data_IF_627672275966
#
_entry.id   IF_627672275966
#
_cell.length_a   1.000
_cell.length_b   1.000
_cell.length_c   1.000
_cell.angle_alpha   90.00
_cell.angle_beta   90.00
_cell.angle_gamma   90.00
#
_symmetry.space_group_name_H-M   'P 1'
#
loop_
_entity.id
_entity.type
_entity.pdbx_description
1 polymer ?
#
# COMPACT_ATOMS: atom_id res chain seq x y z
N UNK A 1 68.07 32.08 -1.75
CA UNK A 1 67.61 30.38 -1.20
C UNK A 1 66.27 30.30 -1.57
N UNK A 2 65.65 29.57 -2.34
CA UNK A 2 64.77 28.94 -2.80
C UNK A 2 64.48 27.89 -1.95
N UNK A 3 63.10 27.94 -1.07
CA UNK A 3 62.77 26.62 -0.66
C UNK A 3 61.60 26.39 -1.54
N UNK A 4 61.54 25.14 -1.98
CA UNK A 4 60.98 24.56 -3.18
C UNK A 4 58.98 24.38 -3.13
N UNK A 5 58.42 24.79 -3.62
CA UNK A 5 57.03 24.80 -4.19
C UNK A 5 56.29 23.39 -3.67
N UNK A 6 57.39 21.98 -3.97
CA UNK A 6 56.63 20.54 -3.88
C UNK A 6 56.38 20.54 -2.09
N UNK A 7 56.04 20.68 -1.48
CA UNK A 7 56.17 20.59 0.50
C UNK A 7 55.04 20.78 0.99
N UNK A 8 54.11 22.33 0.12
CA UNK A 8 53.31 22.94 0.40
C UNK A 8 51.80 22.20 -0.40
N UNK A 9 51.86 21.22 -0.91
CA UNK A 9 50.72 20.55 -1.30
C UNK A 9 50.44 19.25 -0.61
N UNK A 10 51.11 18.62 0.04
CA UNK A 10 51.32 17.05 0.99
C UNK A 10 50.13 17.76 2.01
N UNK A 11 49.78 18.62 2.28
CA UNK A 11 49.15 18.66 3.59
C UNK A 11 47.62 19.31 3.63
N UNK A 12 47.62 19.72 2.09
CA UNK A 12 46.29 20.19 2.04
C UNK A 12 45.27 18.83 1.57
N UNK A 13 45.58 17.92 0.81
CA UNK A 13 45.08 16.71 0.13
C UNK A 13 44.85 16.36 1.50
N UNK A 14 45.70 15.71 2.65
CA UNK A 14 45.33 15.16 3.84
C UNK A 14 44.21 15.71 4.76
N UNK A 15 43.69 16.79 4.14
CA UNK A 15 42.67 17.54 5.19
C UNK A 15 41.26 17.26 3.90
N UNK A 16 41.32 17.00 3.03
CA UNK A 16 40.07 16.90 2.60
C UNK A 16 39.53 15.28 2.24
N UNK A 17 40.01 14.70 3.06
CA UNK A 17 40.21 13.06 2.94
C UNK A 17 39.31 13.04 4.36
N UNK A 18 39.27 13.69 5.29
CA UNK A 18 38.66 13.90 6.59
C UNK A 18 37.27 14.85 7.09
N UNK A 19 36.68 15.13 5.86
CA UNK A 19 35.25 15.49 6.56
C UNK A 19 34.80 14.29 5.75
N UNK A 20 34.22 13.75 6.87
CA UNK A 20 33.38 12.88 7.12
C UNK A 20 32.56 12.10 6.39
N UNK A 21 33.10 10.23 5.95
CA UNK A 21 31.85 9.88 5.98
C UNK A 21 31.04 9.68 7.55
N UNK A 22 29.92 10.48 7.32
CA UNK A 22 29.19 9.75 8.01
C UNK A 22 28.52 9.04 6.85
N UNK A 23 28.60 7.24 7.64
CA UNK A 23 28.46 6.31 7.19
C UNK A 23 26.50 6.42 7.58
N UNK A 24 26.25 6.76 6.37
CA UNK A 24 24.52 6.76 6.02
C UNK A 24 24.30 5.37 5.23
N UNK A 25 24.31 4.31 5.69
CA UNK A 25 24.04 2.96 4.85
C UNK A 25 22.51 3.68 4.21
N UNK A 26 22.16 3.45 2.76
CA UNK A 26 21.69 3.66 1.89
C UNK A 26 20.38 2.40 2.04
N UNK A 27 19.82 3.08 3.31
CA UNK A 27 18.37 2.26 4.04
C UNK A 27 17.46 2.49 3.35
N UNK A 28 16.93 1.14 2.66
CA UNK A 28 15.68 1.04 1.85
C UNK A 28 14.47 0.34 2.25
N UNK A 29 13.44 0.65 1.77
CA UNK A 29 12.53 -0.13 2.23
C UNK A 29 11.77 -0.84 0.93
N UNK A 30 11.84 -2.12 0.83
CA UNK A 30 11.70 -3.06 -0.16
C UNK A 30 9.81 -3.11 -0.08
N UNK A 31 9.25 -2.61 0.81
CA UNK A 31 7.44 -2.52 0.34
C UNK A 31 7.52 -1.14 -0.07
N UNK A 32 8.36 0.07 -0.01
CA UNK A 32 7.97 1.46 -0.31
C UNK A 32 9.44 1.72 -0.68
N UNK A 33 9.70 1.73 -1.94
CA UNK A 33 9.97 2.39 -2.60
C UNK A 33 10.57 3.99 -3.23
N UNK A 34 9.14 4.05 -2.44
CA UNK A 34 8.84 6.00 -2.63
C UNK A 34 9.05 6.52 -1.36
N UNK A 35 9.70 6.14 -0.07
CA UNK A 35 9.98 6.58 1.47
C UNK A 35 10.93 7.05 1.48
N UNK A 36 11.02 8.23 2.29
CA UNK A 36 12.29 8.61 2.57
C UNK A 36 12.77 7.71 3.74
N UNK A 37 13.34 7.35 3.68
CA UNK A 37 14.08 6.20 4.65
C UNK A 37 15.51 6.70 5.07
N UNK A 38 16.00 7.20 6.36
CA UNK A 38 17.14 7.75 6.90
C UNK A 38 17.93 6.72 7.70
N UNK A 39 19.30 6.66 7.89
CA UNK A 39 19.66 5.53 8.96
C UNK A 39 20.03 6.57 10.39
N UNK A 40 19.33 5.75 11.61
CA UNK A 40 19.29 6.50 12.57
C UNK A 40 20.03 5.26 13.70
N UNK A 41 21.17 5.12 13.56
CA UNK A 41 22.26 3.88 14.26
C UNK A 41 22.09 2.91 13.55
N UNK A 42 21.77 2.01 13.86
CA UNK A 42 21.41 0.36 13.82
C UNK A 42 20.40 0.42 12.98
N UNK A 43 19.07 0.93 12.88
CA UNK A 43 17.89 1.21 12.63
C UNK A 43 18.05 2.27 11.03
N UNK A 44 16.76 1.33 10.76
CA UNK A 44 16.17 2.48 9.16
C UNK A 44 14.70 2.70 9.58
N UNK A 45 14.88 4.27 10.11
CA UNK A 45 13.47 4.89 9.72
C UNK A 45 13.31 5.40 8.47
N UNK A 46 11.79 4.82 8.15
CA UNK A 46 11.31 5.30 6.87
C UNK A 46 10.01 6.14 7.26
N UNK A 47 9.81 7.29 6.52
CA UNK A 47 8.65 8.05 6.68
C UNK A 47 7.87 7.88 5.52
N UNK A 48 6.82 8.21 4.82
CA UNK A 48 6.11 8.55 3.24
C UNK A 48 5.02 9.52 3.80
N UNK A 49 5.05 10.48 2.70
CA UNK A 49 3.75 11.39 2.50
C UNK A 49 2.54 11.01 2.00
N UNK A 50 2.02 10.57 3.49
CA UNK A 50 0.65 10.41 3.44
C UNK A 50 -0.38 11.43 3.33
N UNK A 51 -0.76 11.77 2.47
CA UNK A 51 -1.47 13.53 2.37
C UNK A 51 -0.71 14.29 2.85
N UNK A 52 -0.89 15.67 3.76
CA UNK A 52 0.03 16.58 4.07
C UNK A 52 1.05 16.11 5.31
N UNK A 53 0.58 14.73 5.43
CA UNK A 53 1.81 14.51 6.53
C UNK A 53 2.84 13.68 6.16
N UNK A 54 3.33 14.10 6.70
CA UNK A 54 5.27 13.22 6.73
C UNK A 54 4.62 11.81 7.96
N UNK A 55 4.46 10.59 7.54
CA UNK A 55 4.14 9.77 8.07
C UNK A 55 5.26 8.33 8.79
N UNK A 56 5.44 7.49 9.78
CA UNK A 56 6.52 7.04 9.88
C UNK A 56 5.86 5.59 9.71
N UNK A 57 6.53 4.54 9.00
CA UNK A 57 6.34 3.36 8.14
C UNK A 57 7.00 2.18 8.87
N UNK A 58 6.34 1.28 8.71
CA UNK A 58 6.83 -0.41 9.11
C UNK A 58 7.21 -0.89 8.20
N UNK A 59 8.65 -1.07 7.56
CA UNK A 59 8.94 -1.63 6.60
C UNK A 59 9.22 -3.53 6.34
N UNK A 60 8.76 -3.37 7.44
CA UNK A 60 8.65 -5.50 7.62
C UNK A 60 6.88 -5.76 6.92
N UNK A 61 6.07 -4.82 6.55
CA UNK A 61 4.46 -5.04 6.58
C UNK A 61 4.29 -4.23 5.02
N UNK A 62 3.55 -4.46 4.51
CA UNK A 62 2.37 -3.92 3.60
C UNK A 62 2.10 -2.34 4.17
N UNK A 63 1.95 -1.55 3.34
CA UNK A 63 1.06 -0.36 4.17
C UNK A 63 -0.59 -0.45 3.85
N UNK A 64 -1.31 0.11 5.06
CA UNK A 64 -2.61 0.04 5.00
C UNK A 64 -3.05 0.69 3.86
N UNK A 65 -3.98 -0.02 3.15
CA UNK A 65 -4.67 -0.14 2.21
C UNK A 65 -5.12 1.80 2.12
N UNK A 66 -6.01 2.33 3.05
CA UNK A 66 -6.36 3.69 3.36
C UNK A 66 -4.92 4.82 3.34
N UNK A 67 -3.99 4.55 3.92
CA UNK A 67 -2.87 5.50 2.98
C UNK A 67 -2.45 5.40 1.90
N UNK A 68 -1.99 3.93 1.39
CA UNK A 68 -1.91 3.92 -0.29
C UNK A 68 -3.26 4.85 -1.15
N UNK A 69 -4.31 4.47 -1.11
CA UNK A 69 -5.79 5.72 -1.74
C UNK A 69 -5.25 6.71 -1.45
N UNK A 70 -5.11 7.22 -0.12
CA UNK A 70 -5.20 8.59 0.39
C UNK A 70 -4.03 9.35 -0.47
N UNK A 71 -2.88 9.25 -0.66
CA UNK A 71 -1.87 9.05 -1.32
C UNK A 71 -1.94 9.10 -2.77
N UNK A 72 -2.43 8.23 -3.36
CA UNK A 72 -2.97 7.89 -5.16
C UNK A 72 -4.30 9.22 -5.25
N UNK A 73 -4.89 9.02 -4.74
CA UNK A 73 -5.62 10.32 -5.06
C UNK A 73 -4.91 11.93 -4.64
N UNK A 74 -4.12 11.74 -4.61
CA UNK A 74 -3.51 13.31 -4.63
C UNK A 74 -2.00 13.35 -5.85
N UNK A 75 -2.14 13.13 -6.58
CA UNK A 75 -1.32 13.08 -7.70
C UNK A 75 -1.26 14.09 -7.74
N UNK A 76 -0.01 14.85 -7.47
CA UNK A 76 0.15 16.19 -7.03
C UNK A 76 -0.66 17.23 -8.15
N UNK A 77 -0.58 18.45 -7.47
CA UNK A 77 -1.35 19.32 -7.66
C UNK A 77 -1.08 20.05 -9.19
N UNK A 78 -0.05 19.42 -9.85
CA UNK A 78 0.96 20.00 -10.83
C UNK A 78 0.05 19.85 -12.55
N UNK A 79 -0.75 20.65 -13.04
CA UNK A 79 -1.65 20.90 -14.29
C UNK A 79 -3.17 20.12 -14.68
N UNK A 80 -3.34 19.91 -13.53
CA UNK A 80 -5.18 19.48 -13.77
C UNK A 80 -5.97 21.12 -13.56
N UNK A 81 -6.70 21.47 -14.51
CA UNK A 81 -7.53 22.18 -14.50
C UNK A 81 -8.65 22.01 -13.38
N UNK A 82 -9.15 23.01 -12.64
CA UNK A 82 -10.43 22.83 -11.84
C UNK A 82 -11.56 22.51 -12.23
N UNK A 83 -11.74 21.14 -11.41
CA UNK A 83 -12.71 20.07 -11.76
C UNK A 83 -14.29 21.11 -11.66
N UNK A 84 -15.14 21.24 -12.74
CA UNK A 84 -16.32 21.78 -12.89
C UNK A 84 -17.23 21.10 -12.14
N UNK A 85 -18.10 22.15 -11.37
CA UNK A 85 -19.08 22.52 -9.77
C UNK A 85 -19.89 20.84 -10.10
N UNK A 86 -20.43 20.88 -11.58
CA UNK A 86 -21.43 19.55 -12.25
C UNK A 86 -20.70 18.15 -12.29
N UNK A 87 -19.39 18.27 -12.56
CA UNK A 87 -18.62 17.27 -13.39
C UNK A 87 -18.79 15.63 -12.16
N UNK A 88 -19.26 14.87 -12.78
CA UNK A 88 -19.81 13.73 -12.10
C UNK A 88 -18.14 12.83 -11.76
N UNK A 89 -17.90 12.75 -10.46
CA UNK A 89 -16.96 12.14 -9.99
C UNK A 89 -17.66 11.05 -9.62
N UNK A 90 -17.35 10.01 -10.28
CA UNK A 90 -17.03 8.55 -10.00
C UNK A 90 -16.38 7.91 -9.11
N UNK A 91 -16.83 7.90 -7.61
CA UNK A 91 -16.07 7.55 -6.18
C UNK A 91 -16.37 5.99 -6.23
N UNK A 92 -16.55 5.60 -6.86
CA UNK A 92 -16.81 3.69 -6.80
C UNK A 92 -15.98 3.04 -7.05
N UNK A 93 -14.07 4.20 -7.06
CA UNK A 93 -13.21 3.78 -7.18
C UNK A 93 -12.21 3.84 -6.14
N UNK A 94 -11.28 4.58 -6.88
CA UNK A 94 -10.17 5.42 -6.26
C UNK A 94 -11.03 6.71 -5.91
N UNK A 95 -11.00 6.87 -4.46
CA UNK A 95 -11.24 8.62 -4.00
C UNK A 95 -9.93 8.85 -2.53
N UNK A 96 -10.43 9.89 -2.57
CA UNK A 96 -9.23 10.52 -1.31
C UNK A 96 -9.97 10.21 0.29
N UNK A 97 -9.37 9.30 0.77
CA UNK A 97 -10.52 8.55 2.01
C UNK A 97 -9.77 9.37 3.51
N UNK A 98 -10.28 9.52 4.22
CA UNK A 98 -9.98 9.62 5.49
C UNK A 98 -9.74 8.64 6.37
N UNK A 99 -8.62 8.96 7.17
CA UNK A 99 -7.75 7.39 7.39
C UNK A 99 -7.99 7.86 9.10
N UNK A 100 -8.32 6.66 10.39
CA UNK A 100 -7.53 6.48 11.42
C UNK A 100 -6.11 6.51 11.31
N UNK A 101 -5.33 7.38 12.60
CA UNK A 101 -3.48 7.28 12.88
C UNK A 101 -3.14 6.24 12.74
N UNK A 102 -3.62 4.89 12.07
CA UNK A 102 -3.33 3.41 11.91
C UNK A 102 -3.41 2.82 10.59
N UNK A 103 -3.87 4.01 9.73
CA UNK A 103 -4.32 3.71 8.71
C UNK A 103 -5.78 2.46 8.75
N UNK A 104 -6.68 2.65 9.34
CA UNK A 104 -8.03 1.99 9.37
C UNK A 104 -9.16 3.04 8.22
N UNK A 105 -9.65 2.38 7.73
CA UNK A 105 -10.86 3.63 7.09
C UNK A 105 -11.51 4.70 8.33
N UNK A 106 -11.90 5.59 7.93
CA UNK A 106 -12.93 6.06 9.08
C UNK A 106 -14.19 5.38 8.23
N UNK A 107 -14.98 4.90 9.19
CA UNK A 107 -16.63 4.78 8.91
C UNK A 107 -17.30 5.44 7.56
N UNK A 108 -17.06 6.67 8.03
CA UNK A 108 -17.90 7.82 7.14
C UNK A 108 -16.58 8.88 6.40
N UNK A 109 -17.15 8.76 4.78
CA UNK A 109 -16.05 8.81 3.78
C UNK A 109 -17.13 10.42 2.90
N UNK A 110 -15.77 11.17 2.73
CA UNK A 110 -16.82 12.18 2.43
C UNK A 110 -15.81 12.83 0.91
N UNK A 111 -14.37 12.42 1.03
CA UNK A 111 -13.59 13.05 -0.18
C UNK A 111 -13.16 13.77 -0.57
N UNK A 112 -13.17 14.85 0.76
CA UNK A 112 -12.79 16.07 0.69
C UNK A 112 -14.38 16.95 -0.14
N UNK A 113 -15.31 16.66 -0.31
CA UNK A 113 -16.78 16.85 -0.28
C UNK A 113 -17.89 17.25 0.22
N UNK A 114 -19.41 17.85 -0.32
CA UNK A 114 -20.11 17.96 0.82
C UNK A 114 -21.05 16.15 0.57
N UNK A 115 -20.47 15.76 -0.08
CA UNK A 115 -20.98 14.46 -0.17
C UNK A 115 -20.66 13.08 0.61
N UNK A 116 -21.23 12.61 1.33
CA UNK A 116 -20.66 11.48 2.25
C UNK A 116 -21.70 10.01 2.25
N UNK A 117 -20.96 9.18 2.41
CA UNK A 117 -21.52 7.56 2.50
C UNK A 117 -20.31 6.95 3.93
N UNK A 118 -21.01 5.69 3.79
CA UNK A 118 -20.20 4.85 4.89
C UNK A 118 -19.09 4.04 3.85
N UNK A 119 -18.33 3.51 4.30
CA UNK A 119 -17.41 1.72 4.22
C UNK A 119 -17.33 1.40 5.21
N UNK A 120 -16.76 0.10 4.47
CA UNK A 120 -16.41 -0.93 5.63
C UNK A 120 -15.05 -1.03 5.85
N UNK A 121 -14.02 -2.11 6.83
CA UNK A 121 -12.47 -2.01 6.75
C UNK A 121 -11.99 -2.49 5.58
N UNK A 122 -12.25 -2.38 4.24
CA UNK A 122 -11.82 -2.67 2.84
C UNK A 122 -11.93 -1.55 2.41
N UNK A 123 -12.52 -0.33 2.35
CA UNK A 123 -12.84 1.01 1.80
C UNK A 123 -13.88 1.17 0.86
N UNK A 124 -15.30 0.08 0.83
CA UNK A 124 -15.98 -0.04 -0.21
C UNK A 124 -16.90 0.25 0.30
N UNK A 125 -17.89 1.42 -0.35
CA UNK A 125 -19.09 1.85 0.20
C UNK A 125 -19.67 0.96 -0.03
N UNK A 126 -20.95 1.08 1.34
CA UNK A 126 -21.78 0.52 1.59
C UNK A 126 -23.87 0.98 1.85
N UNK A 127 -23.59 2.40 1.49
CA UNK A 127 -24.88 3.12 1.45
C UNK A 127 -24.76 3.71 0.61
N UNK A 128 -26.00 4.38 0.02
CA UNK A 128 -26.18 5.84 -0.90
C UNK A 128 -25.37 6.65 -0.30
N UNK A 129 -24.96 7.58 -0.74
CA UNK A 129 -24.42 9.53 -0.79
C UNK A 129 -25.44 10.25 -0.43
N UNK A 130 -25.05 10.80 0.80
CA UNK A 130 -25.89 11.53 1.54
C UNK A 130 -25.05 13.02 1.89
N UNK A 131 -25.65 13.99 2.60
CA UNK A 131 -24.63 15.44 3.21
C UNK A 131 -23.96 14.94 3.93
N UNK A 132 -22.71 16.01 4.73
CA UNK A 132 -22.52 16.55 5.63
C UNK A 132 -22.68 15.43 6.84
N UNK A 133 -24.09 15.09 7.36
CA UNK A 133 -24.63 14.62 8.49
C UNK A 133 -25.41 13.42 8.71
N UNK A 134 -24.40 12.49 7.24
CA UNK A 134 -24.75 11.31 7.45
C UNK A 134 -23.89 10.58 8.30
N UNK A 135 -24.87 9.86 8.88
CA UNK A 135 -23.86 8.95 10.37
C UNK A 135 -23.77 7.45 9.83
N UNK A 136 -22.04 6.97 9.91
CA UNK A 136 -21.85 5.74 9.84
C UNK A 136 -21.23 5.48 11.37
N UNK A 137 -22.40 4.79 12.10
CA UNK A 137 -22.21 4.76 13.60
C UNK A 137 -20.48 3.63 14.09
N UNK A 138 -20.38 2.78 13.10
CA UNK A 138 -19.04 1.58 13.31
C UNK A 138 -18.76 1.90 12.24
N UNK A 139 -17.59 0.89 11.81
CA UNK A 139 -17.11 0.13 10.77
C UNK A 139 -17.32 -1.24 10.87
N UNK A 140 -18.02 -1.01 9.49
CA UNK A 140 -18.16 -2.73 9.73
C UNK A 140 -17.46 -3.39 9.30
N UNK A 141 -16.21 -5.03 9.77
CA UNK A 141 -15.39 -5.20 9.11
C UNK A 141 -15.92 -6.15 7.47
N UNK A 142 -14.71 -6.47 6.90
CA UNK A 142 -14.60 -7.14 5.91
C UNK A 142 -14.22 -8.04 6.58
N UNK A 143 -14.54 -9.36 6.61
CA UNK A 143 -13.95 -10.68 7.12
C UNK A 143 -13.79 -11.54 6.25
N UNK A 144 -14.33 -11.33 4.36
CA UNK A 144 -13.97 -12.28 3.57
C UNK A 144 -13.69 -11.53 2.26
N UNK A 145 -12.51 -11.82 2.01
CA UNK A 145 -11.93 -10.99 0.28
C UNK A 145 -12.09 -12.15 -0.71
N UNK A 146 -12.59 -11.60 -1.76
CA UNK A 146 -12.08 -13.11 -2.76
C UNK A 146 -11.33 -12.36 -3.71
N UNK A 147 -10.15 -12.60 -4.06
CA UNK A 147 -9.23 -12.32 -5.02
C UNK A 147 -9.49 -13.12 -6.56
N UNK A 148 -10.12 -12.44 -7.32
CA UNK A 148 -10.37 -13.32 -8.88
C UNK A 148 -8.79 -12.71 -9.75
N UNK A 149 -8.05 -13.67 -10.23
CA UNK A 149 -7.04 -13.34 -11.22
C UNK A 149 -7.39 -14.36 -12.22
N UNK A 150 -6.79 -13.86 -13.62
CA UNK A 150 -7.52 -14.47 -14.57
C UNK A 150 -5.42 -15.04 -15.26
N UNK A 151 -5.50 -16.25 -15.27
CA UNK A 151 -4.72 -16.84 -16.27
C UNK A 151 -4.67 -16.97 -17.68
N UNK A 152 -3.97 -16.73 -18.33
CA UNK A 152 -3.41 -17.07 -20.06
C UNK A 152 -3.26 -18.68 -20.01
N UNK A 153 -3.71 -19.65 -20.48
CA UNK A 153 -4.07 -20.46 -19.46
C UNK A 153 -2.76 -21.82 -20.77
N UNK A 154 -1.27 -20.89 -21.49
CA UNK A 154 -0.69 -21.40 -22.52
C UNK A 154 0.48 -22.19 -21.80
N UNK A 155 0.33 -22.17 -20.46
CA UNK A 155 1.63 -22.95 -19.77
C UNK A 155 1.46 -23.80 -19.13
N UNK A 156 1.93 -25.00 -19.03
CA UNK A 156 1.76 -26.61 -18.70
C UNK A 156 2.32 -26.70 -17.18
N UNK A 157 2.08 -26.21 -16.67
CA UNK A 157 1.90 -25.74 -14.71
C UNK A 157 0.72 -26.72 -14.00
N UNK A 158 1.02 -27.63 -13.33
CA UNK A 158 0.28 -28.21 -12.79
C UNK A 158 -0.32 -27.61 -11.76
N UNK A 159 -1.65 -27.71 -11.17
CA UNK A 159 -2.78 -26.92 -10.67
C UNK A 159 -1.94 -26.76 -8.95
N UNK A 160 -1.42 -28.10 -8.53
CA UNK A 160 -1.01 -28.02 -7.05
C UNK A 160 0.00 -27.25 -6.79
N UNK A 161 1.04 -27.33 -8.22
CA UNK A 161 2.23 -25.93 -7.42
C UNK A 161 1.79 -24.64 -8.20
N UNK A 162 1.14 -24.48 -8.32
CA UNK A 162 0.16 -22.75 -8.62
C UNK A 162 -0.28 -23.15 -7.26
N UNK A 163 -0.99 -23.57 -6.52
CA UNK A 163 -2.12 -23.52 -5.22
C UNK A 163 -0.65 -22.65 -4.54
N UNK A 164 0.13 -23.59 -4.36
CA UNK A 164 1.48 -23.79 -3.45
C UNK A 164 1.74 -21.80 -3.86
N UNK A 165 2.53 -22.06 -5.07
CA UNK A 165 3.14 -20.64 -5.03
C UNK A 165 2.63 -19.63 -4.83
N UNK A 166 1.36 -20.15 -5.06
CA UNK A 166 0.25 -18.34 -4.71
C UNK A 166 0.22 -18.43 -3.27
N UNK A 167 0.33 -19.47 -2.92
CA UNK A 167 -0.19 -19.39 -1.41
C UNK A 167 1.57 -18.71 -0.22
N UNK A 168 2.26 -19.20 -0.89
CA UNK A 168 3.92 -18.75 -0.56
C UNK A 168 3.81 -17.38 -0.94
N UNK A 169 3.01 -16.86 -2.41
CA UNK A 169 3.80 -15.16 -2.39
C UNK A 169 2.87 -14.31 -1.60
N UNK A 170 1.30 -15.08 -0.91
CA UNK A 170 0.32 -14.35 -0.38
C UNK A 170 1.41 -14.10 1.20
N UNK A 171 1.56 -15.48 1.80
CA UNK A 171 2.06 -15.64 3.19
C UNK A 171 4.04 -14.80 2.68
N UNK A 172 4.96 -14.99 2.09
CA UNK A 172 5.86 -14.37 2.30
C UNK A 172 6.17 -12.70 1.40
N UNK A 173 5.29 -12.73 0.39
CA UNK A 173 5.46 -11.27 -0.51
C UNK A 173 4.44 -10.37 0.61
N UNK A 174 2.90 -10.73 1.00
CA UNK A 174 2.60 -9.70 1.73
C UNK A 174 1.86 -10.07 3.05
N UNK A 175 2.81 -11.19 3.66
CA UNK A 175 2.82 -11.19 5.06
C UNK A 175 1.45 -11.61 5.66
N UNK A 176 0.74 -12.55 5.12
CA UNK A 176 -0.94 -12.92 5.29
C UNK A 176 -0.17 -13.82 5.78
N UNK A 177 -0.66 -14.40 7.00
CA UNK A 177 -0.16 -15.77 7.33
C UNK A 177 -1.45 -16.93 7.14
N UNK A 178 -1.01 -18.13 6.65
CA UNK A 178 -1.04 -19.30 5.79
C UNK A 178 -2.87 -19.44 6.33
N UNK A 179 -3.15 -19.34 7.56
CA UNK A 179 -4.34 -19.66 8.01
C UNK A 179 -5.38 -18.35 7.90
N UNK A 180 -5.15 -17.40 7.31
CA UNK A 180 -6.04 -16.58 6.46
C UNK A 180 -6.57 -16.77 5.04
N UNK A 181 -5.72 -17.94 4.45
CA UNK A 181 -5.34 -18.05 2.99
C UNK A 181 -6.44 -19.72 3.02
N UNK A 182 -7.69 -19.54 2.47
CA UNK A 182 -8.93 -20.69 3.06
C UNK A 182 -9.03 -21.04 1.82
N UNK A 183 -8.71 -20.74 0.66
CA UNK A 183 -9.44 -21.57 -0.60
C UNK A 183 -8.78 -20.58 -1.90
N UNK A 184 -8.00 -22.07 -2.36
CA UNK A 184 -7.88 -21.52 -3.88
C UNK A 184 -8.13 -22.42 -4.56
N UNK A 185 -9.21 -21.98 -5.63
CA UNK A 185 -9.92 -22.76 -6.77
C UNK A 185 -9.57 -22.24 -8.50
N UNK A 186 -9.65 -23.21 -9.07
CA UNK A 186 -9.38 -23.27 -10.51
C UNK A 186 -10.60 -23.33 -11.29
N UNK A 187 -11.14 -22.27 -12.28
CA UNK A 187 -12.40 -22.60 -12.97
C UNK A 187 -12.20 -22.22 -14.59
N UNK A 188 -12.03 -23.02 -14.89
CA UNK A 188 -11.20 -22.70 -16.65
C UNK A 188 -10.09 -21.93 -16.39
N UNK A 189 -10.21 -20.48 -16.75
CA UNK A 189 -9.29 -19.60 -17.10
C UNK A 189 -8.88 -18.51 -15.49
N UNK A 190 -10.14 -18.48 -14.61
CA UNK A 190 -9.99 -18.15 -13.52
C UNK A 190 -9.39 -18.89 -12.37
N UNK A 191 -8.88 -18.08 -11.54
CA UNK A 191 -8.65 -18.67 -9.73
C UNK A 191 -9.07 -17.55 -9.09
N UNK A 192 -9.86 -18.49 -8.43
CA UNK A 192 -10.34 -17.88 -7.20
C UNK A 192 -9.47 -18.04 -6.07
N UNK A 193 -9.35 -16.99 -5.07
CA UNK A 193 -8.68 -17.27 -4.02
C UNK A 193 -9.54 -16.65 -2.63
N UNK A 194 -9.90 -16.87 -1.76
CA UNK A 194 -10.34 -16.88 -0.27
C UNK A 194 -9.55 -16.55 0.52
N UNK A 195 -9.58 -15.23 0.71
CA UNK A 195 -9.10 -14.68 2.31
C UNK A 195 -9.92 -14.61 3.16
N UNK A 196 -10.07 -14.97 4.36
CA UNK A 196 -10.75 -14.95 5.57
C UNK A 196 -10.44 -14.96 6.44
N UNK A 197 -10.56 -13.34 7.26
CA UNK A 197 -9.93 -12.62 8.51
C UNK A 197 -11.12 -11.92 9.32
N UNK A 198 -11.44 -12.77 10.57
CA UNK A 198 -12.52 -12.33 11.70
C UNK A 198 -11.49 -11.13 12.43
N UNK A 199 -12.07 -10.40 13.13
CA UNK A 199 -12.21 -9.46 14.15
C UNK A 199 -11.21 -10.03 15.20
N UNK A 200 -11.77 -11.39 15.44
CA UNK A 200 -11.39 -12.22 16.84
C UNK A 200 -9.67 -12.49 16.51
N UNK A 201 -9.33 -13.19 15.18
CA UNK A 201 -8.79 -14.07 14.82
C UNK A 201 -7.49 -13.21 14.27
N UNK A 202 -7.85 -11.76 13.85
CA UNK A 202 -6.47 -10.92 13.69
C UNK A 202 -5.78 -9.88 14.86
N UNK A 203 -4.53 -10.24 15.13
CA UNK A 203 -3.76 -9.97 16.37
C UNK A 203 -3.07 -8.53 15.53
N UNK A 204 -2.96 -7.69 16.40
CA UNK A 204 -2.48 -5.96 16.05
C UNK A 204 -1.21 -6.28 15.23
N UNK A 205 -0.50 -7.34 15.11
CA UNK A 205 0.76 -7.51 14.04
C UNK A 205 0.37 -7.90 13.07
N UNK A 206 -0.80 -8.15 12.35
CA UNK A 206 -0.84 -8.98 11.33
C UNK A 206 -1.56 -8.08 10.38
N UNK A 207 -1.30 -8.45 9.45
CA UNK A 207 -1.58 -7.62 8.14
C UNK A 207 -3.07 -7.84 7.43
N UNK A 208 -4.01 -6.58 7.02
CA UNK A 208 -4.85 -7.09 6.93
C UNK A 208 -5.71 -7.40 5.52
N UNK A 209 -6.73 -8.42 5.20
CA UNK A 209 -6.71 -9.39 3.97
C UNK A 209 -7.14 -8.55 3.30
N UNK A 210 -7.80 -7.16 3.59
CA UNK A 210 -8.24 -5.66 2.15
C UNK A 210 -7.01 -5.21 2.06
N UNK A 211 -5.47 -5.29 2.74
CA UNK A 211 -4.47 -4.84 2.33
C UNK A 211 -3.98 -5.54 1.32
N UNK A 212 -3.92 -6.59 1.92
CA UNK A 212 -3.55 -8.04 0.44
C UNK A 212 -3.82 -7.90 -0.51
N UNK A 213 -5.50 -7.68 -0.63
CA UNK A 213 -6.06 -7.86 -1.89
C UNK A 213 -5.52 -6.63 -2.26
N UNK A 214 -5.60 -5.29 -1.95
CA UNK A 214 -5.53 -4.16 -2.85
C UNK A 214 -4.13 -4.16 -3.41
N UNK A 215 -2.86 -4.77 -2.81
CA UNK A 215 -1.82 -4.96 -3.26
C UNK A 215 -1.04 -6.08 -4.08
N UNK A 216 -2.34 -7.19 -4.05
CA UNK A 216 -2.14 -7.85 -5.50
C UNK A 216 -3.16 -7.73 -6.50
N UNK A 217 -4.21 -6.45 -6.18
CA UNK A 217 -4.38 -5.61 -7.38
C UNK A 217 -3.34 -4.56 -8.07
N UNK A 218 -2.72 -4.23 -7.38
CA UNK A 218 -1.84 -2.93 -7.84
C UNK A 218 -0.52 -3.78 -8.50
N UNK A 219 -0.24 -5.10 -7.71
CA UNK A 219 1.12 -5.95 -8.52
C UNK A 219 0.40 -6.16 -9.51
N UNK A 220 -0.41 -6.77 -9.88
CA UNK A 220 -1.33 -7.29 -10.92
C UNK A 220 -1.32 -6.39 -11.82
N UNK A 221 -1.83 -5.10 -12.19
CA UNK A 221 -2.39 -4.33 -12.52
C UNK A 221 -1.35 -3.12 -13.08
N UNK A 222 0.00 -3.42 -11.97
CA UNK A 222 1.30 -3.07 -12.68
C UNK A 222 2.39 -3.47 -13.67
N UNK A 223 1.92 -4.92 -13.26
CA UNK A 223 3.02 -5.51 -14.09
C UNK A 223 2.61 -6.36 -15.33
N UNK A 224 0.92 -6.53 -15.62
CA UNK A 224 0.33 -6.74 -16.41
C UNK A 224 -0.76 -6.45 -17.05
N UNK A 225 -1.21 -5.69 -17.82
CA UNK A 225 -2.14 -4.98 -18.78
C UNK A 225 -3.59 -6.10 -18.14
N UNK A 226 -3.73 -6.44 -16.98
CA UNK A 226 -5.12 -7.29 -16.88
C UNK A 226 -5.92 -7.33 -15.71
N UNK A 227 -6.66 -7.22 -15.61
CA UNK A 227 -8.29 -6.92 -14.82
C UNK A 227 -8.11 -7.99 -13.54
N UNK A 228 -7.75 -7.19 -12.51
CA UNK A 228 -7.81 -8.14 -11.18
C UNK A 228 -9.28 -7.75 -10.56
N UNK A 229 -9.88 -8.51 -10.53
CA UNK A 229 -11.20 -7.69 -9.53
C UNK A 229 -11.76 -8.38 -8.31
N UNK A 230 -11.48 -7.47 -7.21
CA UNK A 230 -11.76 -7.76 -6.03
C UNK A 230 -12.90 -7.34 -5.49
N UNK A 231 -13.63 -8.60 -5.37
CA UNK A 231 -15.11 -9.10 -5.01
C UNK A 231 -14.58 -8.73 -2.91
N UNK A 232 -15.23 -8.15 -2.22
CA UNK A 232 -15.38 -8.15 -0.63
C UNK A 232 -16.76 -8.49 -0.58
N UNK A 233 -16.82 -9.70 0.23
CA UNK A 233 -18.35 -10.21 0.81
C UNK A 233 -18.25 -9.79 2.00
N UNK A 234 -19.72 -9.24 2.30
CA UNK A 234 -20.18 -8.55 3.76
C UNK A 234 -20.51 -9.35 4.62
#
# INVERSE_FOLDING_TARGET
MTISPLFRLGAALLCCILISQALGQDCSCNFHVKGDCQANGNACVCKLPIGPDLTPIDCTKPIPKCFLMKRESNPGKGGRRPKPENALVDNDGLYNPDCEGNGIFKARQCNNTETCWCVNSAGVRRTDKGDKNWKCTELVRTFWVIVQLTRNNTDSIPEADLKKAIADTITNRYKLPAKFITNIEFEGPLIYIDLKQNTTEKTPNDVDIADVGYYMEKDVSSQFNTQCVLASLM
#
